data_IF_941594024255
#
_entry.id   IF_941594024255
#
_cell.length_a   1.000
_cell.length_b   1.000
_cell.length_c   1.000
_cell.angle_alpha   90.00
_cell.angle_beta   90.00
_cell.angle_gamma   90.00
#
_symmetry.space_group_name_H-M   'P 1'
#
loop_
_entity.id
_entity.type
_entity.pdbx_description
1 polymer ?
#
# COMPACT_ATOMS: atom_id res chain seq x y z
N UNK A 1 -20.34 13.01 33.75
CA UNK A 1 -21.04 12.10 33.36
C UNK A 1 -19.67 11.36 33.08
N UNK A 2 -18.82 10.97 33.19
CA UNK A 2 -17.38 9.95 32.46
C UNK A 2 -17.69 8.61 32.10
N UNK A 3 -18.72 7.58 33.08
CA UNK A 3 -18.36 6.59 32.46
C UNK A 3 -20.90 6.58 33.21
N UNK A 4 -20.85 5.99 31.92
CA UNK A 4 -22.06 5.33 31.88
C UNK A 4 -22.56 4.08 31.94
N UNK A 5 -23.74 3.30 32.05
CA UNK A 5 -23.80 2.06 31.73
C UNK A 5 -24.55 1.92 30.23
N UNK A 6 -23.73 2.01 29.70
CA UNK A 6 -23.54 1.39 27.97
C UNK A 6 -22.06 0.21 27.68
N UNK A 7 -22.84 -0.38 27.09
CA UNK A 7 -21.46 -1.16 25.88
C UNK A 7 -20.59 -0.30 25.08
N UNK A 8 -19.66 0.25 25.12
CA UNK A 8 -18.55 1.05 24.72
C UNK A 8 -17.80 0.18 23.27
N UNK A 9 -17.50 0.28 22.27
CA UNK A 9 -16.17 -0.73 21.29
C UNK A 9 -15.10 -0.58 22.54
N UNK A 10 -14.62 -1.93 22.41
CA UNK A 10 -12.92 -2.11 23.13
C UNK A 10 -13.21 -2.14 24.75
N UNK A 11 -14.31 -1.81 25.14
CA UNK A 11 -14.25 -2.12 26.86
C UNK A 11 -14.73 -3.31 26.97
N UNK A 12 -14.36 -3.98 28.36
CA UNK A 12 -14.61 -4.98 29.04
C UNK A 12 -16.23 -5.18 28.78
N UNK A 13 -17.11 -6.47 29.10
CA UNK A 13 -18.16 -6.99 28.77
C UNK A 13 -18.85 -8.15 29.65
N UNK A 14 -18.90 -8.31 30.83
CA UNK A 14 -19.52 -9.04 31.71
C UNK A 14 -20.86 -10.19 30.94
N UNK A 15 -21.27 -9.44 29.98
CA UNK A 15 -22.42 -10.37 29.19
C UNK A 15 -21.98 -11.17 28.53
N UNK A 16 -20.93 -10.89 27.91
CA UNK A 16 -20.36 -11.71 27.11
C UNK A 16 -18.99 -12.69 27.29
N UNK A 17 -19.17 -14.16 27.23
CA UNK A 17 -18.25 -15.60 27.64
C UNK A 17 -16.58 -14.95 27.26
N UNK A 18 -16.52 -14.05 26.65
CA UNK A 18 -15.27 -13.61 25.84
C UNK A 18 -14.67 -12.42 26.81
N UNK A 19 -15.70 -11.73 27.23
CA UNK A 19 -15.56 -10.53 28.02
C UNK A 19 -15.40 -9.39 27.13
N UNK A 20 -15.52 -9.44 25.87
CA UNK A 20 -15.37 -8.11 24.99
C UNK A 20 -16.70 -7.82 24.71
N UNK A 21 -17.08 -6.31 24.58
CA UNK A 21 -17.92 -5.77 24.01
C UNK A 21 -18.12 -5.62 22.37
N UNK A 22 -16.91 -5.66 21.79
CA UNK A 22 -16.94 -5.54 20.56
C UNK A 22 -17.02 -7.33 19.94
N UNK A 23 -18.02 -7.48 19.39
CA UNK A 23 -18.28 -8.83 18.51
C UNK A 23 -17.13 -9.11 17.22
N UNK A 24 -17.05 -10.22 17.02
CA UNK A 24 -16.24 -10.50 16.01
C UNK A 24 -17.73 -10.31 14.44
N UNK A 25 -17.17 -10.58 13.77
CA UNK A 25 -18.20 -10.38 12.53
C UNK A 25 -18.76 -12.08 12.62
N UNK A 26 -19.97 -12.23 12.01
CA UNK A 26 -20.69 -13.34 12.00
C UNK A 26 -19.97 -14.59 10.76
N UNK A 27 -19.40 -15.64 11.48
CA UNK A 27 -19.33 -16.30 9.94
C UNK A 27 -20.04 -16.31 9.02
N UNK A 28 -19.47 -16.06 7.45
CA UNK A 28 -20.52 -16.34 6.47
C UNK A 28 -21.25 -15.18 6.29
N UNK A 29 -20.91 -13.96 7.01
CA UNK A 29 -21.28 -12.69 6.63
C UNK A 29 -20.46 -11.62 6.10
N UNK A 30 -20.91 -10.87 5.15
CA UNK A 30 -20.32 -9.72 4.12
C UNK A 30 -20.53 -8.18 5.24
N UNK A 31 -20.02 -7.57 5.50
CA UNK A 31 -20.51 -6.13 6.01
C UNK A 31 -21.17 -4.99 4.58
N UNK A 32 -21.84 -4.50 4.36
CA UNK A 32 -22.65 -3.70 3.75
C UNK A 32 -21.20 -2.68 2.96
N UNK A 33 -21.06 -2.78 1.76
CA UNK A 33 -20.02 -2.03 1.15
C UNK A 33 -18.91 -2.76 1.30
N UNK A 34 -18.93 -4.06 1.79
CA UNK A 34 -17.16 -5.10 1.82
C UNK A 34 -17.32 -6.02 1.34
N UNK A 35 -18.10 -6.48 0.26
CA UNK A 35 -18.11 -7.64 -0.72
C UNK A 35 -17.00 -6.89 -1.84
N UNK A 36 -15.81 -7.15 -1.60
CA UNK A 36 -14.70 -7.24 -2.61
C UNK A 36 -14.56 -7.85 -3.42
N UNK A 37 -15.75 -8.01 -4.34
CA UNK A 37 -15.76 -8.73 -5.41
C UNK A 37 -14.76 -8.52 -6.86
N UNK A 38 -14.23 -7.61 -6.82
CA UNK A 38 -13.06 -7.29 -7.74
C UNK A 38 -11.63 -8.18 -7.47
N UNK A 39 -11.61 -8.93 -7.75
CA UNK A 39 -9.88 -9.69 -7.42
C UNK A 39 -8.58 -8.83 -7.61
N UNK A 40 -8.92 -8.05 -8.70
CA UNK A 40 -7.96 -7.36 -9.30
C UNK A 40 -7.59 -6.29 -8.15
N UNK A 41 -8.40 -5.31 -7.75
CA UNK A 41 -8.57 -4.40 -7.32
C UNK A 41 -8.18 -4.67 -5.36
N UNK A 42 -8.49 -5.78 -5.06
CA UNK A 42 -8.86 -5.88 -3.96
C UNK A 42 -8.13 -7.13 -3.38
N UNK A 43 -7.44 -8.37 -4.58
CA UNK A 43 -6.00 -8.91 -3.61
C UNK A 43 -5.04 -8.71 -4.65
N UNK A 44 -4.83 -7.60 -5.60
CA UNK A 44 -3.65 -7.47 -6.29
C UNK A 44 -3.58 -8.63 -7.47
N UNK A 45 -4.49 -9.83 -7.34
CA UNK A 45 -4.44 -10.62 -8.45
C UNK A 45 -5.17 -11.43 -9.57
N UNK A 46 -5.03 -11.76 -10.72
CA UNK A 46 -5.59 -12.00 -11.89
C UNK A 46 -5.35 -13.80 -11.76
N UNK A 47 -6.50 -14.58 -11.90
CA UNK A 47 -6.35 -15.75 -11.81
C UNK A 47 -5.36 -16.67 -11.51
N UNK A 48 -5.38 -16.17 -10.22
CA UNK A 48 -4.19 -16.89 -8.83
C UNK A 48 -3.00 -15.87 -9.25
N UNK A 49 -2.85 -15.25 -9.76
CA UNK A 49 -1.44 -15.21 -9.91
C UNK A 49 -1.15 -13.18 -10.07
N UNK A 50 -0.28 -12.77 -9.44
CA UNK A 50 0.21 -11.55 -9.63
C UNK A 50 0.31 -10.65 -10.67
N UNK A 51 -0.76 -9.77 -10.51
CA UNK A 51 -1.42 -9.04 -11.80
C UNK A 51 -0.32 -8.01 -12.08
N UNK A 52 0.20 -8.22 -13.18
CA UNK A 52 0.63 -7.35 -13.94
C UNK A 52 0.43 -6.04 -14.65
N UNK A 53 -0.89 -5.65 -14.21
CA UNK A 53 -1.87 -4.63 -15.06
C UNK A 53 -2.39 -3.71 -13.66
N UNK A 54 -2.34 -2.76 -13.40
CA UNK A 54 -3.27 -2.13 -12.53
C UNK A 54 -4.63 -2.23 -12.84
N UNK A 55 -5.67 -2.06 -12.01
CA UNK A 55 -7.10 -1.97 -11.99
C UNK A 55 -7.80 -0.84 -12.37
N UNK A 56 -7.39 0.28 -12.68
CA UNK A 56 -7.61 1.73 -13.31
C UNK A 56 -6.27 2.12 -13.88
N UNK A 57 -6.81 3.18 -15.06
CA UNK A 57 -6.06 4.04 -15.19
C UNK A 57 -5.13 4.90 -14.11
N UNK A 58 -4.16 4.82 -14.84
CA UNK A 58 -2.82 5.43 -13.86
C UNK A 58 -3.04 7.16 -14.78
N UNK A 59 -3.38 7.96 -14.59
CA UNK A 59 -3.39 9.37 -14.74
C UNK A 59 -2.64 10.55 -13.29
N UNK A 60 -2.72 11.96 -13.74
CA UNK A 60 -1.63 12.73 -13.06
C UNK A 60 -2.24 12.72 -11.40
N UNK A 61 -3.38 12.25 -11.49
CA UNK A 61 -4.25 12.60 -10.22
C UNK A 61 -4.03 11.50 -9.03
N UNK A 62 -4.34 9.85 -9.68
CA UNK A 62 -3.57 8.54 -8.96
C UNK A 62 -2.18 9.32 -8.72
N UNK A 63 -1.51 10.05 -9.82
CA UNK A 63 0.14 9.68 -8.97
C UNK A 63 1.08 10.47 -8.14
N UNK A 64 -0.31 11.83 -7.85
CA UNK A 64 -0.03 12.84 -6.89
C UNK A 64 -0.64 12.19 -5.60
N UNK A 65 -1.78 11.42 -5.62
CA UNK A 65 -2.43 10.74 -4.83
C UNK A 65 -1.30 9.62 -4.08
N UNK A 66 -0.77 8.94 -4.70
CA UNK A 66 0.17 7.88 -4.83
C UNK A 66 1.63 8.56 -4.05
N UNK A 67 1.95 9.62 -4.50
CA UNK A 67 3.38 9.98 -4.10
C UNK A 67 2.53 10.78 -2.79
N UNK A 68 1.83 11.56 -2.50
CA UNK A 68 1.07 11.90 -1.03
C UNK A 68 1.09 10.62 0.13
N UNK A 69 0.46 9.50 -0.34
CA UNK A 69 0.34 8.00 0.53
C UNK A 69 1.57 7.63 0.65
N UNK A 70 2.84 6.94 0.07
CA UNK A 70 3.87 7.16 -0.60
C UNK A 70 5.20 8.01 0.90
N UNK A 71 4.78 9.11 0.81
CA UNK A 71 5.37 10.41 1.56
C UNK A 71 4.92 9.74 3.01
N UNK A 72 3.58 9.88 3.29
CA UNK A 72 3.23 9.52 4.84
C UNK A 72 3.33 8.16 5.14
N UNK A 73 3.56 6.92 4.53
CA UNK A 73 3.69 5.34 5.24
C UNK A 73 4.67 5.02 4.72
N UNK A 74 5.41 4.69 4.14
CA UNK A 74 6.41 4.61 2.97
C UNK A 74 7.66 5.08 3.36
N UNK A 75 7.27 6.60 3.07
CA UNK A 75 8.98 7.11 2.98
C UNK A 75 9.58 6.84 4.17
N UNK A 76 9.38 7.02 5.54
CA UNK A 76 9.64 6.66 6.56
C UNK A 76 11.00 5.85 6.72
N UNK A 77 10.43 4.37 6.72
CA UNK A 77 11.45 3.45 5.94
C UNK A 77 12.38 3.36 4.73
N UNK A 78 11.53 3.64 3.85
CA UNK A 78 12.14 3.06 2.22
C UNK A 78 12.66 4.77 1.62
N UNK A 79 12.58 5.51 2.04
CA UNK A 79 12.87 6.99 1.82
C UNK A 79 12.49 7.59 0.92
N UNK A 80 12.45 9.03 0.68
CA UNK A 80 11.37 9.57 -0.49
C UNK A 80 11.67 9.32 -1.85
N UNK A 81 13.23 8.73 -2.15
CA UNK A 81 13.35 8.16 -3.47
C UNK A 81 13.37 6.75 -3.42
N UNK A 82 12.81 5.82 -2.69
CA UNK A 82 13.38 4.47 -2.31
C UNK A 82 13.91 3.73 -2.26
N UNK A 83 15.18 4.58 -1.63
CA UNK A 83 16.76 3.76 -1.80
C UNK A 83 16.80 3.01 -0.36
N UNK A 84 15.67 2.86 0.75
CA UNK A 84 15.77 2.31 1.94
C UNK A 84 16.57 2.69 3.08
N UNK A 85 16.71 3.89 3.07
CA UNK A 85 17.66 5.11 3.48
C UNK A 85 16.48 5.76 4.42
N UNK A 86 15.47 5.36 4.92
CA UNK A 86 14.54 6.57 5.27
C UNK A 86 14.80 6.60 6.59
N UNK A 87 14.44 7.96 7.83
CA UNK A 87 14.58 8.13 8.67
C UNK A 87 14.59 7.17 9.72
N UNK A 88 13.53 6.57 9.68
CA UNK A 88 13.29 5.28 10.81
C UNK A 88 14.61 4.10 10.85
N UNK A 89 15.00 3.68 9.43
CA UNK A 89 16.36 3.11 9.03
C UNK A 89 17.43 3.91 9.76
N UNK A 90 18.18 5.17 9.49
CA UNK A 90 19.01 6.09 10.28
C UNK A 90 18.62 6.40 11.84
N UNK A 91 17.50 5.62 12.47
CA UNK A 91 17.34 5.28 13.68
C UNK A 91 17.98 3.61 14.35
N UNK A 92 18.00 2.91 13.47
CA UNK A 92 19.00 1.26 13.61
C UNK A 92 17.52 0.42 13.30
N UNK A 93 16.61 1.06 12.42
CA UNK A 93 15.88 -0.21 11.73
C UNK A 93 16.51 -0.73 10.95
N UNK A 94 15.58 -2.42 10.70
CA UNK A 94 16.38 -2.93 9.40
C UNK A 94 15.71 -2.00 8.00
N UNK A 95 16.45 -1.80 7.48
CA UNK A 95 16.95 -1.27 6.30
C UNK A 95 16.16 -2.40 5.49
N UNK A 96 15.22 -1.10 4.28
CA UNK A 96 14.33 -2.43 3.47
C UNK A 96 14.86 -2.37 2.39
N UNK A 97 15.12 -3.57 1.66
CA UNK A 97 15.80 -2.88 -0.21
C UNK A 97 15.22 -2.03 -0.83
N UNK A 98 16.35 -1.56 -1.42
CA UNK A 98 15.97 -0.51 -2.43
C UNK A 98 14.96 -0.79 -3.54
N UNK A 99 14.10 -0.10 -4.11
CA UNK A 99 12.82 -0.18 -4.86
C UNK A 99 13.68 -0.37 -6.44
N UNK A 100 15.16 0.29 -6.38
CA UNK A 100 15.70 0.45 -8.04
C UNK A 100 16.19 -1.29 -8.00
N UNK A 101 16.37 -1.96 -7.46
CA UNK A 101 17.10 -3.35 -7.79
C UNK A 101 16.28 -4.27 -8.50
N UNK A 102 17.10 -5.04 -9.39
CA UNK A 102 16.09 -5.54 -10.75
C UNK A 102 15.32 -6.28 -10.45
N UNK A 103 15.65 -7.27 -9.43
CA UNK A 103 14.28 -8.41 -9.37
C UNK A 103 13.28 -7.57 -8.69
N UNK A 104 13.13 -6.16 -7.73
CA UNK A 104 12.17 -5.48 -7.75
C UNK A 104 11.48 -4.73 -8.80
N UNK A 105 12.14 -4.07 -9.63
CA UNK A 105 11.97 -3.31 -11.10
C UNK A 105 11.10 -4.77 -12.18
N UNK A 106 11.60 -5.94 -12.10
CA UNK A 106 11.03 -6.79 -13.27
C UNK A 106 9.59 -7.67 -12.27
N UNK A 107 9.35 -7.13 -10.82
CA UNK A 107 8.44 -7.55 -9.86
C UNK A 107 7.17 -7.29 -10.45
N UNK A 108 5.76 -7.97 -10.51
CA UNK A 108 4.45 -7.93 -11.52
C UNK A 108 3.67 -6.97 -10.01
N UNK A 109 3.02 -5.73 -10.54
CA UNK A 109 2.81 -5.03 -9.43
C UNK A 109 1.42 -5.50 -8.56
N UNK A 110 0.64 -6.26 -8.66
CA UNK A 110 0.50 -7.53 -7.60
C UNK A 110 1.49 -7.61 -6.27
N UNK A 111 2.90 -8.02 -6.60
CA UNK A 111 3.49 -8.18 -5.54
C UNK A 111 3.87 -7.05 -4.50
N UNK A 112 3.55 -6.05 -5.17
CA UNK A 112 3.74 -4.77 -4.66
C UNK A 112 2.29 -4.74 -3.38
N UNK A 113 1.91 -4.78 -4.47
CA UNK A 113 0.13 -5.28 -3.43
C UNK A 113 -0.25 -6.19 -2.19
N UNK A 114 0.35 -7.43 -2.13
CA UNK A 114 0.39 -7.90 -1.98
C UNK A 114 1.27 -8.28 -0.47
N UNK A 115 2.78 -7.48 -0.64
CA UNK A 115 3.24 -7.08 0.39
C UNK A 115 2.85 -6.11 1.61
N UNK A 116 2.03 -5.27 0.48
CA UNK A 116 1.48 -3.66 1.20
C UNK A 116 0.60 -4.32 2.33
N UNK A 117 -0.55 -5.38 1.83
CA UNK A 117 -1.56 -5.81 1.62
C UNK A 117 -1.39 -6.59 3.23
N UNK A 118 -0.59 -7.77 3.65
CA UNK A 118 -0.23 -8.27 3.88
C UNK A 118 1.25 -8.65 4.88
N UNK A 119 1.96 -7.98 4.80
CA UNK A 119 3.12 -7.30 5.33
C UNK A 119 4.34 -8.26 4.51
N UNK A 120 5.73 -8.12 4.84
CA UNK A 120 6.68 -9.19 4.04
C UNK A 120 7.77 -9.37 5.37
N UNK A 121 8.18 -10.36 5.43
CA UNK A 121 9.55 -9.99 6.61
C UNK A 121 9.09 -9.02 8.08
N UNK A 122 9.96 -7.74 7.93
CA UNK A 122 9.83 -7.03 9.15
C UNK A 122 8.80 -5.94 8.27
N UNK A 123 8.69 -5.96 7.55
CA UNK A 123 6.94 -4.81 7.13
C UNK A 123 5.95 -5.16 7.62
N UNK A 124 5.20 -4.67 8.34
CA UNK A 124 3.93 -4.96 8.64
C UNK A 124 3.02 -4.73 7.48
N UNK A 125 1.81 -5.07 7.68
CA UNK A 125 0.87 -4.93 7.03
C UNK A 125 0.11 -3.62 7.16
N UNK A 126 -1.06 -2.95 5.87
CA UNK A 126 -0.74 -1.90 5.59
C UNK A 126 -2.68 -1.99 5.13
N UNK A 127 -3.28 -2.91 5.28
CA UNK A 127 -4.40 -2.99 5.16
C UNK A 127 -5.47 -2.21 5.85
N UNK A 128 -5.23 -2.55 7.36
CA UNK A 128 -6.54 -1.66 7.86
C UNK A 128 -5.97 0.20 7.41
N UNK A 129 -4.31 0.55 7.39
CA UNK A 129 -4.49 1.97 7.07
C UNK A 129 -4.42 2.68 5.81
N UNK A 130 -4.42 1.93 4.81
CA UNK A 130 -4.33 2.33 3.58
C UNK A 130 -5.37 1.21 2.49
N UNK A 131 -6.49 2.64 2.29
CA UNK A 131 -7.35 1.73 1.39
C UNK A 131 -6.56 1.05 -0.19
N UNK A 132 -7.37 -0.55 -0.50
CA UNK A 132 -6.93 -1.01 -2.04
C UNK A 132 -6.35 0.12 -2.85
N UNK A 133 -7.20 1.30 -3.30
CA UNK A 133 -7.32 2.54 -4.43
C UNK A 133 -6.04 3.20 -3.83
N UNK A 134 -5.37 3.24 -2.77
CA UNK A 134 -4.39 4.18 -2.28
C UNK A 134 -2.99 3.16 -2.45
N UNK A 135 -3.19 2.18 -1.63
CA UNK A 135 -2.41 0.87 -1.91
C UNK A 135 -1.89 0.74 -3.98
N UNK A 136 -2.85 0.46 -4.72
CA UNK A 136 -2.60 1.03 -6.15
C UNK A 136 -2.04 2.09 -6.53
N UNK A 137 -2.36 3.36 -5.92
CA UNK A 137 -1.71 4.40 -6.27
C UNK A 137 -0.80 4.47 -5.80
N UNK A 138 -0.60 3.94 -4.56
CA UNK A 138 1.44 3.99 -3.99
C UNK A 138 2.18 3.02 -5.59
N UNK A 139 2.04 2.24 -5.75
CA UNK A 139 2.10 1.49 -6.69
C UNK A 139 2.95 1.64 -7.70
N UNK A 140 1.93 3.15 -8.42
CA UNK A 140 2.17 3.88 -9.44
C UNK A 140 3.14 5.05 -9.31
N UNK A 141 3.06 5.00 -8.02
CA UNK A 141 4.32 6.00 -7.77
C UNK A 141 5.72 5.28 -7.56
N UNK A 142 5.86 4.47 -6.84
CA UNK A 142 6.92 3.65 -6.75
C UNK A 142 7.53 3.18 -8.32
N UNK A 143 6.95 2.38 -8.94
CA UNK A 143 6.84 2.59 -10.46
C UNK A 143 7.62 4.09 -11.32
N UNK A 144 6.95 4.72 -11.10
CA UNK A 144 7.91 6.18 -11.28
C UNK A 144 9.15 6.54 -10.61
N UNK A 145 9.39 6.33 -9.59
CA UNK A 145 10.65 6.34 -9.04
C UNK A 145 11.51 5.12 -10.00
N UNK A 146 11.13 3.63 -9.47
CA UNK A 146 12.02 2.81 -9.89
C UNK A 146 12.54 3.83 -12.21
N UNK A 147 11.45 4.28 -12.70
CA UNK A 147 11.74 5.02 -13.67
C UNK A 147 13.00 6.29 -13.97
N UNK A 148 12.23 7.02 -12.86
CA UNK A 148 13.26 8.18 -12.52
C UNK A 148 14.83 8.05 -12.59
N UNK A 149 15.14 6.73 -12.03
CA UNK A 149 16.35 6.40 -11.48
C UNK A 149 17.14 5.57 -13.00
N UNK A 150 16.12 5.05 -14.06
CA UNK A 150 16.63 4.18 -15.19
C UNK A 150 15.65 4.89 -16.37
N UNK A 151 15.51 5.96 -16.35
CA UNK A 151 14.85 6.74 -17.65
C UNK A 151 16.10 6.95 -18.76
N UNK A 152 15.68 6.63 -20.00
CA UNK A 152 16.44 7.13 -21.64
C UNK A 152 15.61 8.28 -21.65
N UNK A 153 16.46 9.06 -22.98
CA UNK A 153 15.69 9.96 -23.31
C UNK A 153 14.84 9.59 -24.44
N UNK A 154 14.32 8.50 -24.38
CA UNK A 154 13.10 7.31 -25.55
C UNK A 154 11.98 7.31 -24.44
N UNK A 155 12.17 7.53 -22.81
CA UNK A 155 10.43 7.91 -21.96
C UNK A 155 10.26 9.04 -22.11
N UNK A 156 11.27 10.34 -22.79
CA UNK A 156 10.61 11.44 -22.47
C UNK A 156 9.69 11.90 -23.90
N UNK A 157 8.62 12.20 -23.50
CA UNK A 157 7.81 12.39 -25.16
C UNK A 157 8.32 13.64 -25.92
N UNK A 158 8.59 13.39 -27.41
CA UNK A 158 8.79 14.13 -27.86
C UNK A 158 9.54 15.80 -28.08
N UNK A 159 8.33 16.34 -27.43
CA UNK A 159 7.66 17.63 -27.22
C UNK A 159 8.87 18.50 -26.30
N UNK A 160 9.07 17.28 -25.28
CA UNK A 160 10.12 17.57 -23.97
C UNK A 160 11.13 17.65 -24.34
N UNK A 161 11.89 16.73 -25.25
CA UNK A 161 13.31 16.31 -25.00
C UNK A 161 14.55 17.25 -25.43
N UNK A 162 13.95 18.29 -26.04
CA UNK A 162 15.09 19.66 -25.93
C UNK A 162 14.94 20.03 -24.67
N UNK A 163 13.83 20.24 -23.72
CA UNK A 163 14.19 21.21 -22.80
C UNK A 163 15.02 19.97 -22.01
N UNK A 164 15.56 18.44 -21.90
CA UNK A 164 16.40 17.90 -20.94
C UNK A 164 17.78 18.24 -21.52
N UNK A 165 18.56 19.27 -21.03
CA UNK A 165 20.27 19.33 -21.08
C UNK A 165 20.81 18.73 -20.15
#
# INVERSE_FOLDING_TARGET
>A
MHDQPKYVPLRESAFFSDARSARPIVPGTVARGHLHDDDLLYTGRMNGTDATVFPFRVDARVMARGRERFNIYCSPCHGRTGQGDGMIVQRGYRRPPTFHQDRLRDAPVGHFFDVMTNGFGAMADYAAQITAEDRWAIIAYVRALQLSEHATPADVPASERDRIR
#
